data_IF_560531842756
#
_entry.id   IF_560531842756
#
_cell.length_a   1.000
_cell.length_b   1.000
_cell.length_c   1.000
_cell.angle_alpha   90.00
_cell.angle_beta   90.00
_cell.angle_gamma   90.00
#
_symmetry.space_group_name_H-M   'P 1'
#
loop_
_entity.id
_entity.type
_entity.pdbx_description
1 polymer ?
#
# COMPACT_ATOMS: atom_id res chain seq x y z
N UNK A 1 16.29 21.18 -22.54
CA UNK A 1 16.42 21.49 -21.49
C UNK A 1 14.96 21.22 -20.47
N UNK A 2 14.25 22.40 -20.47
CA UNK A 2 13.45 22.84 -19.03
C UNK A 2 12.37 21.65 -19.47
N UNK A 3 11.76 21.29 -21.12
CA UNK A 3 10.52 20.21 -20.71
C UNK A 3 10.75 19.16 -20.14
N UNK A 4 11.92 18.75 -20.38
CA UNK A 4 12.35 16.91 -19.98
C UNK A 4 11.94 17.17 -18.51
N UNK A 5 12.54 18.07 -17.47
CA UNK A 5 12.14 18.15 -16.18
C UNK A 5 10.41 18.33 -15.56
N UNK A 6 10.16 19.66 -16.55
CA UNK A 6 8.84 19.23 -16.12
C UNK A 6 7.66 17.88 -16.48
N UNK A 7 8.20 17.42 -17.22
CA UNK A 7 7.63 16.02 -17.78
C UNK A 7 7.99 15.07 -16.69
N UNK A 8 8.90 14.90 -16.12
CA UNK A 8 9.18 14.29 -14.90
C UNK A 8 8.36 14.09 -13.91
N UNK A 9 8.42 15.82 -13.53
CA UNK A 9 7.52 16.23 -11.74
C UNK A 9 6.04 15.67 -12.30
N UNK A 10 5.80 15.58 -13.46
CA UNK A 10 4.14 14.89 -13.71
C UNK A 10 4.07 13.81 -13.65
N UNK A 11 4.92 13.04 -13.95
CA UNK A 11 4.85 10.92 -14.30
C UNK A 11 5.07 11.28 -12.87
N UNK A 12 5.99 11.94 -11.53
CA UNK A 12 6.13 11.58 -10.60
C UNK A 12 4.85 12.22 -9.95
N UNK A 13 4.01 12.93 -10.15
CA UNK A 13 2.58 13.18 -9.75
C UNK A 13 1.83 12.49 -9.71
N UNK A 14 1.76 11.63 -10.96
CA UNK A 14 0.69 10.86 -10.99
C UNK A 14 1.10 9.48 -10.38
N UNK A 15 2.05 8.95 -10.16
CA UNK A 15 2.65 7.84 -9.96
C UNK A 15 2.07 7.70 -8.36
N UNK A 16 2.52 9.07 -7.30
CA UNK A 16 2.10 9.13 -6.07
C UNK A 16 0.66 9.46 -5.61
N UNK A 17 -0.11 10.05 -6.88
CA UNK A 17 -1.32 10.19 -6.83
C UNK A 17 -2.07 8.64 -6.29
N UNK A 18 -1.53 7.75 -7.84
CA UNK A 18 -2.18 6.36 -7.86
C UNK A 18 -1.30 5.63 -6.60
N UNK A 19 -0.65 5.72 -5.93
CA UNK A 19 -0.13 5.19 -4.85
C UNK A 19 -1.08 5.83 -3.50
N UNK A 20 -1.41 6.80 -3.59
CA UNK A 20 -2.16 6.96 -2.38
C UNK A 20 -3.67 6.45 -2.31
N UNK A 21 -4.00 6.50 -3.49
CA UNK A 21 -5.68 5.89 -3.80
C UNK A 21 -5.67 4.51 -3.56
N UNK A 22 -4.41 4.02 -4.06
CA UNK A 22 -4.49 2.56 -3.57
C UNK A 22 -3.91 1.88 -2.34
N UNK A 23 -2.96 3.12 -1.28
CA UNK A 23 -3.33 3.23 0.14
C UNK A 23 -4.31 3.63 0.96
N UNK A 24 -5.07 4.01 0.33
CA UNK A 24 -6.69 4.67 1.16
C UNK A 24 -7.98 2.93 0.17
N UNK A 25 -7.66 2.42 -0.85
CA UNK A 25 -8.62 1.52 -0.65
C UNK A 25 -7.79 0.00 0.37
N UNK A 26 -6.53 -0.32 0.33
CA UNK A 26 -6.20 -1.37 0.95
C UNK A 26 -6.45 -1.10 2.78
N UNK A 27 -6.19 0.60 3.25
CA UNK A 27 -6.57 0.71 4.52
C UNK A 27 -8.49 0.49 4.49
N UNK A 28 -9.49 0.25 3.91
CA UNK A 28 -10.63 0.46 3.87
C UNK A 28 -10.69 -1.25 4.12
N UNK A 29 -10.35 -2.15 2.61
CA UNK A 29 -9.99 -3.22 2.59
C UNK A 29 -9.61 -3.96 4.12
N UNK A 30 -8.56 -3.77 4.38
CA UNK A 30 -7.77 -4.19 5.72
C UNK A 30 -8.82 -4.19 7.06
N UNK A 31 -9.69 -2.94 6.92
CA UNK A 31 -10.23 -2.47 7.97
C UNK A 31 -11.86 -3.25 8.05
N UNK A 32 -11.82 -3.77 6.39
CA UNK A 32 -13.39 -4.71 6.89
C UNK A 32 -12.54 -6.48 7.69
N UNK A 33 -11.68 -6.80 6.83
CA UNK A 33 -11.09 -7.80 7.27
C UNK A 33 -11.04 -7.99 8.61
N UNK A 34 -11.81 -7.89 10.19
CA UNK A 34 -11.39 -8.27 11.28
C UNK A 34 -11.30 -9.51 11.68
N UNK A 35 -11.95 -10.24 10.80
CA UNK A 35 -12.15 -12.00 11.26
C UNK A 35 -11.07 -12.49 11.79
N UNK A 36 -9.81 -11.78 11.71
CA UNK A 36 -8.48 -12.38 12.23
C UNK A 36 -7.25 -11.58 12.42
N UNK A 37 -7.71 -11.02 14.20
CA UNK A 37 -7.36 -10.21 15.21
C UNK A 37 -5.65 -9.72 14.69
N UNK A 38 -4.79 -11.00 14.75
CA UNK A 38 -3.48 -10.82 14.67
C UNK A 38 -3.14 -10.36 13.50
N UNK A 39 -3.47 -10.79 11.99
CA UNK A 39 -3.02 -10.45 10.67
C UNK A 39 -3.69 -9.01 10.50
N UNK A 40 -5.29 -8.83 11.27
CA UNK A 40 -5.06 -7.30 11.34
C UNK A 40 -4.29 -6.44 12.20
N UNK A 41 -3.60 -6.89 13.18
CA UNK A 41 -2.41 -6.10 13.60
C UNK A 41 -1.23 -5.45 12.43
N UNK A 42 -0.77 -6.69 11.66
CA UNK A 42 0.10 -7.05 11.05
C UNK A 42 0.01 -6.15 10.16
N UNK A 43 -1.71 -5.94 9.51
CA UNK A 43 -1.74 -5.47 8.48
C UNK A 43 -1.79 -3.61 8.93
N UNK A 44 -1.70 -3.44 9.81
CA UNK A 44 -1.93 -2.03 10.39
C UNK A 44 -0.65 -1.67 10.11
N UNK A 45 0.37 -2.61 10.63
CA UNK A 45 1.99 -1.89 11.18
C UNK A 45 2.32 -2.02 9.64
N UNK A 46 2.17 -2.71 8.41
CA UNK A 46 2.95 -2.83 7.24
C UNK A 46 1.86 -1.60 6.42
N UNK A 47 1.03 -0.99 6.34
CA UNK A 47 0.57 0.38 6.32
C UNK A 47 0.92 1.46 6.86
N UNK A 48 1.43 1.50 7.81
CA UNK A 48 2.20 2.22 8.42
C UNK A 48 3.34 2.56 7.97
N UNK A 49 4.12 1.46 7.77
CA UNK A 49 5.48 1.58 7.47
C UNK A 49 5.45 1.79 5.78
N UNK A 50 4.24 1.43 4.87
CA UNK A 50 3.90 1.29 3.72
C UNK A 50 3.85 2.74 3.25
N UNK A 51 3.14 3.96 4.50
CA UNK A 51 3.03 4.83 4.46
C UNK A 51 3.85 5.85 4.56
N UNK A 52 5.15 5.08 5.39
CA UNK A 52 6.06 5.88 5.64
C UNK A 52 7.28 5.94 4.53
N UNK A 53 7.45 4.41 3.59
CA UNK A 53 8.03 4.12 2.46
C UNK A 53 7.40 5.14 1.35
N UNK A 54 6.06 5.37 1.29
CA UNK A 54 5.47 6.40 0.32
C UNK A 54 6.22 7.78 -0.06
N UNK A 55 6.12 8.79 1.81
CA UNK A 55 7.03 9.70 2.28
C UNK A 55 8.29 9.84 1.59
N UNK A 56 9.24 9.33 1.91
CA UNK A 56 10.40 8.24 1.33
C UNK A 56 10.53 8.41 -0.07
N UNK A 57 9.61 7.90 -0.73
CA UNK A 57 9.62 8.20 -2.14
C UNK A 57 9.25 9.64 -3.02
N UNK A 58 8.08 10.84 -2.18
CA UNK A 58 8.23 12.08 -2.22
C UNK A 58 9.24 12.74 -2.46
N UNK A 59 10.54 12.66 -0.94
CA UNK A 59 11.53 13.19 -0.80
C UNK A 59 12.74 12.87 -1.65
N UNK A 60 13.11 11.26 -1.85
CA UNK A 60 14.29 10.40 -2.38
C UNK A 60 14.12 10.26 -3.70
N UNK A 61 13.02 10.37 -4.68
CA UNK A 61 12.95 10.12 -5.66
C UNK A 61 12.75 8.55 -6.11
N UNK A 62 13.39 7.88 -4.91
CA UNK A 62 13.57 6.38 -4.59
C UNK A 62 12.11 5.73 -4.60
N UNK A 63 11.68 5.11 -5.83
CA UNK A 63 10.09 4.03 -5.24
C UNK A 63 10.20 2.66 -5.31
N UNK A 64 10.29 2.40 -3.25
CA UNK A 64 10.67 1.10 -2.84
C UNK A 64 9.21 0.05 -3.21
N UNK A 65 8.71 -0.03 -4.69
CA UNK A 65 7.58 -0.68 -4.49
C UNK A 65 7.14 -2.01 -3.81
N UNK A 66 7.74 -2.87 -3.39
CA UNK A 66 7.84 -3.96 -2.55
C UNK A 66 7.33 -3.41 -0.90
N UNK A 67 7.64 -2.60 -0.66
CA UNK A 67 7.60 -2.01 0.30
C UNK A 67 6.10 -1.81 0.77
N UNK A 68 5.84 -0.49 -0.48
CA UNK A 68 4.47 -0.47 -0.56
C UNK A 68 3.49 -1.22 -1.10
N UNK A 69 3.51 -2.00 -2.12
CA UNK A 69 2.67 -3.26 -2.15
C UNK A 69 2.33 -4.16 -1.09
N UNK A 70 3.64 -4.15 -0.24
CA UNK A 70 3.85 -5.38 0.94
C UNK A 70 2.17 -5.34 1.97
N UNK A 71 1.34 -4.26 2.36
CA UNK A 71 0.23 -4.16 2.98
C UNK A 71 -0.96 -5.57 1.63
N UNK A 72 -0.68 -5.01 0.32
CA UNK A 72 -1.24 -6.01 -0.37
C UNK A 72 -1.34 -7.20 -0.27
N UNK A 73 0.05 -8.11 0.38
CA UNK A 73 0.37 -9.58 0.48
C UNK A 73 -0.64 -9.82 1.83
N UNK A 74 -0.52 -8.94 2.88
CA UNK A 74 -1.09 -9.10 3.87
C UNK A 74 -3.02 -9.27 3.90
N UNK A 75 -3.41 -8.30 3.04
CA UNK A 75 -4.79 -8.66 2.83
C UNK A 75 -5.18 -10.25 1.97
N UNK A 76 -4.61 -10.36 0.57
CA UNK A 76 -4.32 -11.16 0.31
C UNK A 76 -4.24 -12.84 1.12
N UNK A 77 -3.39 -13.18 2.11
CA UNK A 77 -3.31 -13.86 3.26
C UNK A 77 -4.10 -14.27 3.84
N UNK A 78 -5.04 -12.63 4.21
CA UNK A 78 -5.90 -12.71 5.30
C UNK A 78 -7.35 -13.51 4.82
N UNK A 79 -7.69 -12.87 3.23
CA UNK A 79 -8.79 -13.71 2.43
C UNK A 79 -8.36 -15.01 2.11
N UNK A 80 -7.33 -15.74 1.77
CA UNK A 80 -6.85 -17.30 1.54
C UNK A 80 -7.35 -17.72 2.86
N UNK A 81 -6.92 -16.90 4.32
CA UNK A 81 -6.74 -17.58 5.69
C UNK A 81 -8.63 -18.08 5.75
N UNK A 82 -9.03 -16.90 5.25
CA UNK A 82 -10.70 -16.54 5.45
C UNK A 82 -11.32 -18.06 4.54
N UNK A 83 -10.78 -17.99 3.69
CA UNK A 83 -11.58 -18.79 2.64
C UNK A 83 -11.37 -20.15 3.28
N UNK A 84 -10.08 -20.40 3.74
CA UNK A 84 -9.46 -22.25 3.99
C UNK A 84 -9.59 -22.36 5.71
N UNK A 85 -10.12 -21.66 6.32
CA UNK A 85 -10.33 -21.57 7.81
C UNK A 85 -11.75 -20.99 8.47
N UNK A 86 -12.25 -20.30 7.47
CA UNK A 86 -13.76 -19.58 7.61
C UNK A 86 -14.81 -20.10 6.82
N UNK A 87 -14.96 -21.43 6.42
CA UNK A 87 -16.38 -22.23 5.61
C UNK A 87 -17.22 -22.55 6.91
N UNK A 88 -17.22 -21.70 7.01
CA UNK A 88 -18.66 -21.03 8.06
C UNK A 88 -19.87 -20.60 8.15
#
# INVERSE_FOLDING_TARGET
MLSYLKNKDKKKLFISLATLVLLVVLFVMGNMTKSIIFLFWIHKLLMLISLGAFFVYLYRDKYYAWIIFSPLYSILLTLVLEYLFGAS
#
